data_IF_816046355410
#
_entry.id   IF_816046355410
#
_cell.length_a   1.000
_cell.length_b   1.000
_cell.length_c   1.000
_cell.angle_alpha   90.00
_cell.angle_beta   90.00
_cell.angle_gamma   90.00
#
_symmetry.space_group_name_H-M   'P 1'
#
loop_
_entity.id
_entity.type
_entity.pdbx_description
1 polymer ?
#
# COMPACT_ATOMS: atom_id res chain seq x y z
N UNK A 1 41.40 -28.80 51.15
CA UNK A 1 40.02 -28.80 51.38
C UNK A 1 39.49 -27.67 50.32
N UNK A 2 38.41 -28.02 49.41
CA UNK A 2 37.43 -27.65 49.18
C UNK A 2 37.60 -26.62 48.17
N UNK A 3 37.87 -25.93 46.61
CA UNK A 3 36.75 -26.28 45.48
C UNK A 3 35.68 -25.27 45.72
N UNK A 4 35.78 -24.41 44.07
CA UNK A 4 35.26 -23.48 43.22
C UNK A 4 36.37 -23.16 42.21
N UNK A 5 36.21 -23.58 40.77
CA UNK A 5 35.35 -23.24 39.85
C UNK A 5 34.40 -21.97 40.10
N UNK A 6 34.14 -21.49 39.38
CA UNK A 6 34.39 -21.02 37.09
C UNK A 6 35.42 -20.40 36.76
N UNK A 7 35.31 -19.69 35.22
CA UNK A 7 35.15 -20.68 34.06
C UNK A 7 35.95 -20.22 33.04
N UNK A 8 36.15 -20.77 31.97
CA UNK A 8 37.10 -20.72 30.59
C UNK A 8 36.34 -19.83 29.67
N UNK A 9 37.39 -18.75 28.87
CA UNK A 9 36.98 -17.79 28.15
C UNK A 9 38.13 -18.17 26.65
N UNK A 10 37.34 -19.31 26.14
CA UNK A 10 38.49 -19.92 24.38
C UNK A 10 37.71 -18.63 23.76
N UNK A 11 38.37 -18.09 23.37
CA UNK A 11 38.19 -17.55 21.96
C UNK A 11 38.75 -17.68 20.55
N UNK A 12 38.19 -19.09 20.01
CA UNK A 12 38.45 -19.92 19.07
C UNK A 12 37.51 -19.80 18.15
N UNK A 13 36.93 -19.18 17.21
CA UNK A 13 36.74 -19.97 16.07
C UNK A 13 36.44 -18.61 15.19
N UNK A 14 37.33 -18.49 13.59
CA UNK A 14 37.00 -18.15 12.80
C UNK A 14 35.31 -18.25 12.28
N UNK A 15 34.67 -17.25 11.10
CA UNK A 15 33.99 -17.97 10.74
C UNK A 15 34.03 -17.00 9.39
N UNK A 16 34.12 -17.88 8.23
CA UNK A 16 34.58 -17.38 6.73
C UNK A 16 33.39 -17.29 6.22
N UNK A 17 33.77 -16.33 4.98
CA UNK A 17 32.75 -16.70 3.65
C UNK A 17 31.54 -17.60 4.00
N UNK A 18 30.76 -16.63 3.62
CA UNK A 18 29.51 -17.52 2.11
C UNK A 18 28.29 -16.48 1.57
N UNK A 19 29.10 -16.24 0.22
CA UNK A 19 28.20 -15.34 -0.84
C UNK A 19 26.59 -15.01 -0.26
N UNK A 20 25.69 -14.22 -0.96
CA UNK A 20 24.78 -13.57 -1.15
C UNK A 20 24.39 -12.71 -2.33
N UNK A 21 25.42 -12.53 -2.98
CA UNK A 21 25.11 -11.28 -4.01
C UNK A 21 23.94 -11.39 -4.73
N UNK A 22 22.74 -12.14 -4.25
CA UNK A 22 21.47 -12.00 -4.82
C UNK A 22 20.44 -11.33 -4.06
N UNK A 23 20.19 -10.62 -2.84
CA UNK A 23 19.68 -9.51 -3.14
C UNK A 23 19.42 -8.89 -4.50
N UNK A 24 18.21 -9.92 -4.83
CA UNK A 24 17.23 -8.96 -6.36
C UNK A 24 16.30 -7.67 -5.92
N UNK A 25 16.69 -6.52 -6.23
CA UNK A 25 16.29 -5.52 -6.17
C UNK A 25 14.35 -5.52 -7.09
N UNK A 26 14.12 -6.58 -5.91
CA UNK A 26 12.74 -6.38 -6.10
C UNK A 26 12.29 -5.11 -5.05
N UNK A 27 12.54 -4.10 -5.27
CA UNK A 27 12.48 -3.18 -4.24
C UNK A 27 10.87 -3.43 -3.65
N UNK A 28 11.15 -2.96 -2.07
CA UNK A 28 9.93 -3.93 -1.91
C UNK A 28 9.18 -2.70 -2.12
N UNK A 29 8.00 -2.87 -2.87
CA UNK A 29 7.22 -1.61 -3.04
C UNK A 29 6.07 -1.49 -1.62
N UNK A 30 6.58 -0.12 -1.33
CA UNK A 30 6.27 -0.05 -0.08
C UNK A 30 4.70 0.76 -0.43
N UNK A 31 3.93 0.04 0.02
CA UNK A 31 2.32 -0.24 -0.01
C UNK A 31 2.05 1.07 0.80
N UNK A 32 1.09 2.28 0.65
CA UNK A 32 1.22 3.34 1.21
C UNK A 32 -0.49 3.41 0.89
N UNK A 33 -1.16 2.96 2.25
CA UNK A 33 -2.58 3.78 2.28
C UNK A 33 -2.88 4.90 3.00
N UNK A 34 -3.60 5.43 2.48
CA UNK A 34 -4.12 7.07 2.80
C UNK A 34 -5.14 7.08 3.74
N UNK A 35 -5.72 6.08 3.61
CA UNK A 35 -7.04 5.83 4.34
C UNK A 35 -8.03 6.87 4.07
N UNK A 36 -9.21 7.94 4.68
CA UNK A 36 -9.76 8.96 4.16
C UNK A 36 -8.68 9.78 4.06
N UNK A 37 -9.24 10.51 2.76
CA UNK A 37 -8.92 12.06 2.08
C UNK A 37 -10.00 12.35 1.43
N UNK A 38 -10.04 13.51 1.19
CA UNK A 38 -11.66 14.26 0.36
C UNK A 38 -10.85 14.79 -1.13
N UNK A 39 -9.92 15.45 -1.36
CA UNK A 39 -9.01 15.80 -2.07
C UNK A 39 -8.01 14.89 -2.91
N UNK A 40 -8.27 13.77 -3.39
CA UNK A 40 -7.18 13.46 -3.99
C UNK A 40 -7.62 13.82 -5.35
N UNK A 41 -8.15 14.67 -5.59
CA UNK A 41 -8.10 15.38 -7.45
C UNK A 41 -7.00 16.17 -7.48
N UNK A 42 -6.12 16.39 -6.80
CA UNK A 42 -4.70 17.11 -7.25
C UNK A 42 -3.77 15.61 -8.04
N UNK A 43 -4.22 14.59 -7.49
CA UNK A 43 -3.44 13.41 -7.56
C UNK A 43 -4.20 13.26 -9.00
N UNK A 44 -5.56 12.73 -9.38
CA UNK A 44 -5.95 11.90 -9.92
C UNK A 44 -6.42 12.97 -11.81
N UNK A 45 -6.75 14.47 -11.17
CA UNK A 45 -7.41 15.34 -12.33
C UNK A 45 -8.70 14.86 -12.50
N UNK A 46 -9.44 14.43 -11.80
CA UNK A 46 -10.64 14.13 -12.13
C UNK A 46 -12.04 15.13 -11.90
N UNK A 47 -13.01 15.43 -13.07
CA UNK A 47 -14.01 15.56 -13.22
C UNK A 47 -15.21 15.38 -12.37
N UNK A 48 -14.92 14.43 -11.44
CA UNK A 48 -15.66 12.29 -10.80
C UNK A 48 -16.77 13.48 -10.15
N UNK A 49 -18.27 13.43 -10.19
CA UNK A 49 -18.60 14.45 -9.54
C UNK A 49 -19.32 13.71 -8.28
N UNK A 50 -20.25 14.25 -8.04
CA UNK A 50 -20.66 14.18 -6.14
C UNK A 50 -20.91 12.78 -5.82
N UNK A 51 -20.04 12.13 -4.75
CA UNK A 51 -20.52 10.69 -4.42
C UNK A 51 -18.97 10.36 -3.39
N UNK A 52 -19.39 8.81 -2.82
CA UNK A 52 -18.34 8.05 -2.16
C UNK A 52 -17.54 7.57 -3.41
N UNK A 53 -16.36 7.40 -2.98
CA UNK A 53 -15.30 7.36 -4.13
C UNK A 53 -14.07 6.27 -3.09
N UNK A 54 -13.18 5.41 -4.12
CA UNK A 54 -12.21 4.74 -3.50
C UNK A 54 -11.17 5.46 -4.75
N UNK A 55 -9.92 5.64 -4.75
CA UNK A 55 -8.73 5.71 -5.47
C UNK A 55 -7.51 5.03 -5.49
N UNK A 56 -6.53 5.09 -5.81
CA UNK A 56 -5.36 4.00 -6.11
C UNK A 56 -4.21 4.61 -7.28
N UNK A 57 -3.35 5.25 -6.53
CA UNK A 57 -1.86 5.14 -8.17
C UNK A 57 -0.92 3.87 -8.15
N UNK A 58 -1.14 3.66 -9.43
CA UNK A 58 -0.25 2.35 -9.40
C UNK A 58 1.56 2.68 -9.38
N UNK A 59 2.30 1.65 -10.20
CA UNK A 59 3.34 1.94 -10.16
C UNK A 59 4.02 2.93 -11.61
N UNK A 60 3.07 3.36 -12.41
CA UNK A 60 3.61 3.86 -13.37
C UNK A 60 3.48 5.70 -12.99
N UNK A 61 2.65 5.50 -11.82
CA UNK A 61 2.36 6.62 -11.31
C UNK A 61 0.47 7.19 -11.61
N UNK A 62 -0.04 6.15 -12.43
CA UNK A 62 -1.13 6.54 -12.95
C UNK A 62 -2.42 6.77 -11.66
N UNK A 63 -3.05 7.73 -11.59
CA UNK A 63 -3.98 7.77 -10.53
C UNK A 63 -5.28 7.81 -10.77
N UNK A 64 -6.39 6.74 -10.74
CA UNK A 64 -7.53 6.08 -11.05
C UNK A 64 -8.18 6.25 -9.92
N UNK A 65 -10.05 6.82 -10.24
CA UNK A 65 -11.05 7.04 -8.93
C UNK A 65 -12.32 6.24 -9.60
N UNK A 66 -12.63 4.96 -8.71
CA UNK A 66 -13.63 4.53 -9.06
C UNK A 66 -15.04 4.81 -7.90
N UNK A 67 -16.01 5.11 -8.25
CA UNK A 67 -17.03 5.41 -7.96
C UNK A 67 -17.47 4.65 -6.50
N UNK A 68 -18.11 4.38 -5.32
CA UNK A 68 -18.85 3.46 -4.88
C UNK A 68 -20.16 3.81 -4.15
N UNK A 69 -21.25 3.07 -3.97
CA UNK A 69 -22.67 3.58 -3.20
C UNK A 69 -22.63 3.96 -2.05
N UNK A 70 -21.45 3.87 -1.16
CA UNK A 70 -21.42 4.02 0.31
C UNK A 70 -19.82 4.48 0.57
N UNK A 71 -19.75 5.05 2.08
CA UNK A 71 -18.27 5.05 2.57
C UNK A 71 -17.60 3.51 2.46
N UNK A 72 -18.39 2.43 3.25
CA UNK A 72 -18.15 1.14 3.32
C UNK A 72 -17.28 0.76 2.45
N UNK A 73 -18.34 0.58 1.39
CA UNK A 73 -17.25 -0.29 0.10
C UNK A 73 -16.28 0.69 -0.56
N UNK A 74 -16.35 2.44 -0.48
CA UNK A 74 -15.26 2.77 -0.51
C UNK A 74 -13.79 2.90 0.22
N UNK A 75 -13.92 2.29 1.59
CA UNK A 75 -13.24 2.05 2.88
C UNK A 75 -12.76 0.20 1.95
N UNK A 76 -13.53 -0.83 2.06
CA UNK A 76 -13.37 -2.02 1.82
C UNK A 76 -12.33 -2.11 0.72
N UNK A 77 -13.04 -1.39 -0.67
CA UNK A 77 -12.51 -1.65 -1.66
C UNK A 77 -10.57 -0.86 -1.99
N UNK A 78 -10.51 0.34 -1.38
CA UNK A 78 -9.33 0.76 -1.00
C UNK A 78 -7.87 -0.09 -0.40
N UNK A 79 -8.94 -0.76 0.55
CA UNK A 79 -8.29 -1.85 1.27
C UNK A 79 -7.75 -2.91 -0.02
N UNK A 80 -8.59 -3.02 -0.16
CA UNK A 80 -9.07 -4.80 -1.37
C UNK A 80 -8.01 -4.17 -2.29
N UNK A 81 -7.65 -3.69 -3.09
CA UNK A 81 -7.18 -2.81 -4.09
C UNK A 81 -5.48 -3.06 -3.54
N UNK A 82 -5.78 -2.10 -3.10
CA UNK A 82 -4.02 -2.08 -2.57
C UNK A 82 -3.46 -3.29 -1.82
N UNK A 83 -4.50 -4.16 -1.05
CA UNK A 83 -3.79 -5.90 -0.83
C UNK A 83 -3.83 -6.21 -1.78
N UNK A 84 -4.31 -6.37 -2.98
CA UNK A 84 -4.17 -7.79 -3.63
C UNK A 84 -3.95 -6.88 -4.90
N UNK A 85 -3.54 -6.13 -5.43
CA UNK A 85 -2.77 -6.00 -6.77
C UNK A 85 -1.34 -5.58 -6.42
N UNK A 86 -0.65 -6.23 -7.12
CA UNK A 86 0.85 -6.17 -7.52
C UNK A 86 1.10 -4.75 -8.05
N UNK A 87 0.55 -4.13 -8.70
CA UNK A 87 1.16 -2.82 -9.28
C UNK A 87 0.35 -1.53 -8.93
N UNK A 88 -0.35 -1.94 -7.46
CA UNK A 88 -0.81 -0.51 -6.81
C UNK A 88 0.23 -0.49 -6.03
N UNK A 89 0.10 1.45 -5.80
CA UNK A 89 1.79 1.48 -4.87
C UNK A 89 1.15 2.43 -3.85
N UNK A 90 0.18 2.76 -3.42
CA UNK A 90 -1.03 4.05 -3.39
C UNK A 90 -2.65 3.70 -3.07
N UNK A 91 -3.58 3.95 -2.31
CA UNK A 91 -4.76 4.02 -2.62
C UNK A 91 -5.45 4.92 -0.80
N UNK A 92 -6.77 5.23 -1.09
CA UNK A 92 -7.20 5.27 -0.27
C UNK A 92 -9.34 5.31 -0.58
N UNK A 93 -9.78 6.34 0.06
CA UNK A 93 -11.23 6.65 0.02
C UNK A 93 -11.71 8.34 0.47
N UNK A 94 -12.49 8.14 -0.54
CA UNK A 94 -13.03 9.84 -0.28
C UNK A 94 -14.55 9.77 -0.80
N UNK A 95 -15.14 11.39 -0.25
CA UNK A 95 -15.94 11.98 -0.82
C UNK A 95 -16.21 13.42 -1.20
N UNK A 96 -17.13 13.24 -2.57
CA UNK A 96 -17.03 14.96 -3.31
C UNK A 96 -18.32 14.92 -2.62
N UNK A 97 -18.82 16.70 -2.51
CA UNK A 97 -20.25 17.40 -1.98
C UNK A 97 -20.03 18.35 -3.37
N UNK A 98 -19.15 18.81 -4.06
CA UNK A 98 -19.34 19.51 -4.91
C UNK A 98 -19.04 18.99 -6.52
N UNK A 99 -19.81 19.31 -7.31
CA UNK A 99 -19.84 19.01 -8.83
C UNK A 99 -19.92 17.98 -9.57
N UNK A 100 -20.79 18.05 -10.67
CA UNK A 100 -21.06 17.31 -11.49
C UNK A 100 -22.57 16.62 -11.07
N UNK A 101 -22.97 16.07 -12.33
CA UNK A 101 -23.93 14.95 -12.60
C UNK A 101 -23.68 13.67 -12.02
N UNK A 102 -24.64 12.77 -11.18
CA UNK A 102 -24.09 11.56 -10.84
C UNK A 102 -23.35 10.52 -11.49
N UNK A 103 -22.02 10.19 -11.54
CA UNK A 103 -21.39 9.31 -12.07
C UNK A 103 -22.04 8.05 -12.39
N UNK A 104 -22.20 7.28 -13.37
CA UNK A 104 -22.69 5.99 -13.43
C UNK A 104 -21.51 5.00 -12.70
N UNK A 105 -22.15 3.89 -12.19
CA UNK A 105 -20.86 2.77 -11.84
C UNK A 105 -19.84 2.08 -12.87
N UNK A 106 -18.46 2.40 -12.71
CA UNK A 106 -18.09 1.94 -13.89
C UNK A 106 -18.20 0.09 -13.92
N UNK A 107 -18.00 -0.47 -14.79
CA UNK A 107 -18.21 -1.97 -14.42
C UNK A 107 -16.76 -2.21 -13.60
N UNK A 108 -16.85 -3.50 -12.85
CA UNK A 108 -15.38 -4.06 -12.50
C UNK A 108 -14.08 -4.38 -13.09
N UNK A 109 -13.11 -3.71 -12.96
CA UNK A 109 -12.01 -4.31 -13.52
C UNK A 109 -11.78 -5.76 -12.92
N UNK A 110 -12.08 -6.92 -13.76
CA UNK A 110 -12.25 -8.51 -13.22
C UNK A 110 -10.35 -9.06 -13.46
#
# INVERSE_FOLDING_TARGET
MTNAFYRTASYCCAIALVSLGWVSPLLAQQKDYRGFFSDPIQLCNTREGRGWFYWYVDANGECTIVRTANREEAERRSQSILANSFHVVRAGYGFRDEGGEPLRLLPEVR
#
